data_IF_925025339828
#
_entry.id   IF_925025339828
#
_cell.length_a   1.000
_cell.length_b   1.000
_cell.length_c   1.000
_cell.angle_alpha   90.00
_cell.angle_beta   90.00
_cell.angle_gamma   90.00
#
_symmetry.space_group_name_H-M   'P 1'
#
loop_
_entity.id
_entity.type
_entity.pdbx_description
1 polymer ?
#
# COMPACT_ATOMS: atom_id res chain seq x y z
N UNK A 1 -24.70 17.03 1.26
CA UNK A 1 -24.15 15.63 0.71
C UNK A 1 -25.38 14.75 0.53
N UNK A 2 -25.13 14.77 -0.54
CA UNK A 2 -25.84 13.44 -0.94
C UNK A 2 -25.77 12.19 -0.50
N UNK A 3 -27.19 11.60 -0.49
CA UNK A 3 -26.95 10.11 0.35
C UNK A 3 -26.24 9.13 0.48
N UNK A 4 -25.70 8.87 -0.71
CA UNK A 4 -24.39 8.04 -1.36
C UNK A 4 -23.26 8.30 -0.93
N UNK A 5 -23.05 9.39 -1.18
CA UNK A 5 -21.70 10.26 -0.48
C UNK A 5 -21.63 10.42 1.22
N UNK A 6 -22.90 10.41 1.59
CA UNK A 6 -22.78 9.87 2.94
C UNK A 6 -22.13 8.35 3.35
N UNK A 7 -22.91 7.36 3.29
CA UNK A 7 -22.95 6.04 3.31
C UNK A 7 -21.44 5.90 2.88
N UNK A 8 -20.82 6.10 1.51
CA UNK A 8 -19.36 5.99 1.26
C UNK A 8 -18.44 6.97 1.99
N UNK A 9 -18.58 7.68 2.70
CA UNK A 9 -17.62 8.20 3.76
C UNK A 9 -18.14 7.82 4.95
N UNK A 10 -19.34 6.89 5.03
CA UNK A 10 -19.24 6.39 6.45
C UNK A 10 -18.67 4.89 6.69
N UNK A 11 -18.88 4.43 5.46
CA UNK A 11 -17.45 3.24 4.75
C UNK A 11 -16.58 3.39 5.19
N UNK A 12 -15.76 4.44 4.74
CA UNK A 12 -14.44 4.72 4.77
C UNK A 12 -13.82 5.16 5.86
N UNK A 13 -14.82 6.17 7.30
CA UNK A 13 -14.42 5.75 8.63
C UNK A 13 -14.60 4.34 9.27
N UNK A 14 -15.21 3.21 8.76
CA UNK A 14 -14.80 1.79 9.87
C UNK A 14 -13.86 1.79 9.28
N UNK A 15 -13.57 1.86 7.84
CA UNK A 15 -12.38 1.32 7.04
C UNK A 15 -10.86 1.76 7.79
N UNK A 16 -10.75 3.21 7.95
CA UNK A 16 -9.64 3.88 8.28
C UNK A 16 -9.78 3.55 9.74
N UNK A 17 -11.09 3.07 10.10
CA UNK A 17 -10.48 3.26 11.98
C UNK A 17 -10.33 1.68 12.34
N UNK A 18 -10.88 0.36 11.77
CA UNK A 18 -10.29 -0.49 11.12
C UNK A 18 -8.33 -0.95 10.78
N UNK A 19 -7.79 -0.02 10.06
CA UNK A 19 -6.81 0.14 9.57
C UNK A 19 -5.92 0.68 10.43
N UNK A 20 -6.17 1.61 11.11
CA UNK A 20 -5.76 2.65 12.12
C UNK A 20 -5.93 1.62 13.43
N UNK A 21 -6.21 0.73 14.04
CA UNK A 21 -6.05 -0.13 15.53
C UNK A 21 -4.84 -0.48 15.57
N UNK A 22 -4.31 -0.04 17.17
CA UNK A 22 -2.90 0.10 17.54
C UNK A 22 -3.03 -1.00 18.81
N UNK A 23 -2.62 -2.12 18.32
CA UNK A 23 -3.26 -3.18 19.26
C UNK A 23 -1.25 -3.04 20.42
N UNK A 24 -0.07 -2.65 19.90
CA UNK A 24 1.01 -1.93 20.54
C UNK A 24 0.79 -0.67 21.40
N UNK A 25 -0.55 -0.11 21.09
CA UNK A 25 -0.33 0.62 22.14
C UNK A 25 0.50 1.93 22.35
N UNK A 26 1.27 1.72 21.11
CA UNK A 26 2.46 2.98 21.02
C UNK A 26 2.36 4.14 20.41
N UNK A 27 1.48 4.19 20.01
CA UNK A 27 0.47 5.49 18.64
C UNK A 27 1.17 6.18 17.88
N UNK A 28 2.17 5.28 16.98
CA UNK A 28 3.19 5.71 15.67
C UNK A 28 1.56 6.57 14.84
N UNK A 29 0.81 5.17 14.26
CA UNK A 29 -0.07 5.87 13.44
C UNK A 29 -1.19 6.47 13.57
N UNK A 30 -1.41 7.09 14.92
CA UNK A 30 -2.19 7.92 15.37
C UNK A 30 -1.56 9.37 15.15
N UNK A 31 0.09 9.36 15.27
CA UNK A 31 0.93 10.90 15.03
C UNK A 31 0.41 11.04 13.57
N UNK A 32 0.30 10.30 12.62
CA UNK A 32 0.86 9.94 11.26
C UNK A 32 -0.55 10.18 10.43
N UNK A 33 -1.37 9.66 11.13
CA UNK A 33 -3.13 9.59 10.26
C UNK A 33 -3.62 10.65 9.92
N UNK A 34 -3.74 11.84 10.95
CA UNK A 34 -4.37 13.35 11.00
C UNK A 34 -3.98 13.77 9.85
N UNK A 35 -2.44 14.09 9.62
CA UNK A 35 -2.03 14.80 8.45
C UNK A 35 -2.36 14.21 6.90
N UNK A 36 -2.08 13.12 7.16
CA UNK A 36 -2.45 12.45 5.50
C UNK A 36 -4.43 12.61 5.30
N UNK A 37 -5.05 12.36 6.77
CA UNK A 37 -6.80 12.69 6.21
C UNK A 37 -6.49 13.92 5.88
N UNK A 38 -5.81 15.17 6.55
CA UNK A 38 -6.26 16.34 6.33
C UNK A 38 -5.87 16.67 4.61
N UNK A 39 -4.76 15.77 3.98
CA UNK A 39 -4.70 16.06 2.95
C UNK A 39 -5.24 15.41 1.87
N UNK A 40 -6.32 13.97 2.12
CA UNK A 40 -7.49 13.58 1.81
C UNK A 40 -8.10 14.27 1.48
N UNK A 41 -8.32 15.53 2.55
CA UNK A 41 -9.92 16.07 3.09
C UNK A 41 -11.34 14.87 3.65
N UNK A 42 -11.00 13.59 3.77
CA UNK A 42 -11.90 12.93 4.19
C UNK A 42 -10.91 11.79 4.26
N UNK A 43 -11.96 9.97 4.56
CA UNK A 43 -11.63 8.62 5.12
C UNK A 43 -10.46 8.39 3.73
N UNK A 44 -9.33 8.31 4.21
CA UNK A 44 -8.24 7.91 3.33
C UNK A 44 -8.11 6.88 2.35
N UNK A 45 -8.60 5.33 2.98
CA UNK A 45 -8.97 4.55 1.95
C UNK A 45 -10.00 4.66 0.74
N UNK A 46 -10.58 5.36 1.70
CA UNK A 46 -11.66 5.38 0.31
C UNK A 46 -11.48 6.56 -0.66
N UNK A 47 -10.75 7.37 -0.29
CA UNK A 47 -10.61 8.47 -1.41
C UNK A 47 -8.92 7.68 -2.36
N UNK A 48 -8.83 7.41 -2.02
CA UNK A 48 -8.10 6.53 -2.63
C UNK A 48 -8.75 5.74 -3.86
N UNK A 49 -9.46 4.90 -2.68
CA UNK A 49 -9.96 3.97 -3.71
C UNK A 49 -10.75 4.39 -4.90
N UNK A 50 -11.46 5.82 -4.66
CA UNK A 50 -12.20 6.87 -5.72
C UNK A 50 -11.58 6.75 -6.79
N UNK A 51 -10.08 7.87 -6.13
CA UNK A 51 -9.31 7.81 -7.46
C UNK A 51 -8.57 7.38 -8.41
N UNK A 52 -8.57 6.07 -7.77
CA UNK A 52 -7.55 4.88 -8.57
C UNK A 52 -8.93 4.24 -9.23
N UNK A 53 -10.24 4.37 -8.77
CA UNK A 53 -10.90 4.06 -9.81
C UNK A 53 -11.51 4.53 -10.76
N UNK A 54 -11.43 5.92 -10.90
CA UNK A 54 -11.34 7.02 -11.81
C UNK A 54 -10.10 6.93 -13.04
N UNK A 55 -9.09 6.22 -12.67
CA UNK A 55 -7.74 6.07 -13.73
C UNK A 55 -7.64 4.88 -14.47
N UNK A 56 -8.13 3.74 -13.49
CA UNK A 56 -7.97 2.54 -14.59
C UNK A 56 -8.74 1.81 -15.62
N UNK A 57 -8.60 1.30 -16.22
CA UNK A 57 -9.69 0.49 -17.29
C UNK A 57 -8.58 -0.69 -17.72
N UNK A 58 -9.85 -1.48 -18.27
CA UNK A 58 -9.14 -3.07 -18.74
C UNK A 58 -8.21 -3.05 -19.41
N UNK A 59 -7.17 -4.14 -19.25
CA UNK A 59 -6.06 -4.06 -19.75
C UNK A 59 -4.64 -2.71 -19.52
N UNK A 60 -5.35 -2.21 -18.90
CA UNK A 60 -4.02 -1.02 -17.97
C UNK A 60 -2.73 -1.56 -17.33
N UNK A 61 -2.14 -1.07 -17.82
CA UNK A 61 -0.04 -1.86 -17.41
C UNK A 61 -0.70 -0.83 -15.56
N UNK A 62 -0.73 -1.42 -14.21
CA UNK A 62 -0.63 -1.21 -13.26
C UNK A 62 0.81 -1.56 -12.51
N UNK A 63 1.84 -0.43 -12.27
CA UNK A 63 3.11 -0.62 -11.53
C UNK A 63 2.25 -1.08 -9.98
N UNK A 64 3.16 -1.86 -9.34
CA UNK A 64 2.99 -1.65 -7.89
C UNK A 64 4.11 -2.14 -7.24
N UNK A 65 5.10 -1.47 -6.35
CA UNK A 65 5.94 -1.49 -6.06
C UNK A 65 5.96 -2.00 -4.55
N UNK A 66 6.85 -2.81 -3.83
CA UNK A 66 6.86 -3.29 -2.87
C UNK A 66 8.69 -3.48 -2.29
N UNK A 67 8.68 -3.31 -1.03
CA UNK A 67 9.86 -4.15 -0.06
C UNK A 67 10.51 -3.27 0.43
N UNK A 68 10.87 -3.39 1.73
CA UNK A 68 11.54 -2.86 2.68
C UNK A 68 12.59 -3.65 3.11
N UNK A 69 14.33 -3.55 2.61
CA UNK A 69 14.72 -4.64 3.54
C UNK A 69 15.59 -3.99 4.69
N UNK A 70 15.40 -5.53 5.10
CA UNK A 70 15.77 -5.29 7.18
C UNK A 70 17.10 -5.17 7.16
N UNK A 71 17.67 -4.22 8.24
CA UNK A 71 19.00 -4.37 7.86
C UNK A 71 19.67 -5.75 8.93
N UNK A 72 18.82 -6.22 9.83
CA UNK A 72 19.26 -7.33 10.50
C UNK A 72 19.92 -8.98 9.59
N UNK A 73 19.34 -8.85 8.53
CA UNK A 73 19.20 -10.33 7.68
C UNK A 73 19.41 -9.91 6.50
N UNK A 74 19.36 -8.63 6.07
CA UNK A 74 19.78 -8.04 4.57
C UNK A 74 18.52 -8.60 3.91
N UNK A 75 16.80 -9.09 4.24
CA UNK A 75 15.81 -9.31 3.54
C UNK A 75 15.01 -8.39 3.80
N UNK A 76 14.09 -8.93 2.48
CA UNK A 76 12.78 -8.01 2.54
C UNK A 76 12.08 -8.69 4.02
N UNK A 77 10.83 -7.40 4.59
CA UNK A 77 10.06 -7.80 5.10
C UNK A 77 9.02 -7.91 4.60
N UNK A 78 8.03 -8.28 5.26
CA UNK A 78 6.56 -8.87 4.96
C UNK A 78 5.15 -7.64 4.55
N UNK A 79 5.47 -6.90 5.45
CA UNK A 79 5.01 -5.57 5.51
C UNK A 79 5.10 -5.02 3.97
N UNK A 80 3.78 -4.66 3.38
CA UNK A 80 3.52 -4.25 1.72
C UNK A 80 3.75 -5.28 0.94
N UNK A 81 4.71 -6.49 0.77
CA UNK A 81 4.50 -7.68 0.53
C UNK A 81 2.96 -8.31 -0.26
N UNK A 82 2.65 -8.76 1.01
CA UNK A 82 1.85 -9.44 1.02
C UNK A 82 0.44 -8.46 0.81
N UNK A 83 0.44 -7.22 0.83
CA UNK A 83 -0.42 -5.84 0.10
C UNK A 83 -0.92 -6.05 -0.46
N UNK A 84 0.69 -6.01 -1.53
CA UNK A 84 0.75 -5.67 -2.91
C UNK A 84 0.41 -6.75 -3.87
N UNK A 85 0.50 -8.03 -3.25
CA UNK A 85 -0.02 -9.08 -3.97
C UNK A 85 -1.44 -9.54 -4.45
N UNK A 86 -1.91 -9.10 -2.92
CA UNK A 86 -3.21 -9.29 -2.26
C UNK A 86 -4.07 -7.90 -3.30
N UNK A 87 -3.88 -6.33 -3.87
CA UNK A 87 -4.07 -5.29 -4.40
C UNK A 87 -3.65 -6.48 -6.20
N UNK A 88 -2.57 -6.86 -6.06
CA UNK A 88 -2.43 -7.37 -7.27
C UNK A 88 -3.30 -7.90 -7.96
N UNK A 89 -4.02 -9.01 -7.11
CA UNK A 89 -5.20 -9.86 -7.33
C UNK A 89 -7.01 -8.59 -7.47
N UNK A 90 -6.57 -8.16 -6.52
CA UNK A 90 -7.90 -7.08 -6.16
C UNK A 90 -8.00 -6.52 -7.95
N UNK A 91 -7.10 -5.75 -7.93
CA UNK A 91 -7.50 -5.02 -9.45
C UNK A 91 -7.60 -5.94 -10.31
N UNK A 92 -6.34 -7.32 -10.68
CA UNK A 92 -7.02 -8.09 -11.69
C UNK A 92 -8.74 -8.48 -11.24
N UNK A 93 -9.44 -8.63 -10.71
CA UNK A 93 -10.62 -8.90 -10.49
C UNK A 93 -11.87 -7.60 -10.65
N UNK A 94 -11.14 -6.81 -9.87
CA UNK A 94 -11.94 -4.99 -10.05
C UNK A 94 -11.89 -4.76 -11.79
N UNK A 95 -10.65 -4.80 -12.19
CA UNK A 95 -10.63 -3.83 -13.37
C UNK A 95 -9.85 -4.26 -14.58
N UNK A 96 -9.66 -5.94 -14.88
CA UNK A 96 -9.31 -6.56 -15.68
C UNK A 96 -7.72 -5.95 -16.12
N UNK A 97 -6.83 -5.20 -15.30
CA UNK A 97 -5.66 -4.91 -15.57
C UNK A 97 -4.18 -6.06 -15.44
N UNK A 98 -3.21 -5.60 -15.64
CA UNK A 98 -2.32 -6.05 -15.99
C UNK A 98 -1.10 -5.88 -14.91
N UNK A 99 -0.62 -6.33 -13.73
CA UNK A 99 -0.01 -6.11 -12.94
C UNK A 99 1.43 -6.47 -13.31
N UNK A 100 2.03 -4.97 -12.74
CA UNK A 100 3.72 -5.48 -12.84
C UNK A 100 4.07 -5.11 -11.38
N UNK A 101 4.69 -6.00 -10.55
CA UNK A 101 5.66 -5.68 -9.59
C UNK A 101 6.40 -5.48 -9.35
N UNK A 102 6.92 -4.58 -8.89
CA UNK A 102 8.50 -4.40 -8.72
C UNK A 102 8.88 -4.27 -7.98
N UNK A 103 10.44 -4.84 -7.66
CA UNK A 103 10.88 -5.54 -6.30
C UNK A 103 12.34 -5.46 -5.86
N UNK A 104 12.56 -5.70 -4.40
CA UNK A 104 14.08 -5.97 -4.29
C UNK A 104 14.44 -6.96 -4.74
N UNK A 105 15.96 -7.39 -5.41
CA UNK A 105 15.96 -8.55 -5.72
C UNK A 105 16.13 -9.73 -4.62
N UNK A 106 15.98 -9.70 -2.83
CA UNK A 106 15.52 -10.24 -2.12
C UNK A 106 13.93 -10.69 -2.02
N UNK A 107 13.07 -10.24 -3.07
CA UNK A 107 11.56 -10.44 -2.94
C UNK A 107 11.49 -11.33 -4.02
N UNK A 108 12.73 -11.71 -4.89
CA UNK A 108 11.75 -12.46 -6.18
C UNK A 108 11.70 -14.10 -6.17
N UNK A 109 12.42 -14.14 -5.28
CA UNK A 109 11.72 -15.97 -4.80
C UNK A 109 10.89 -15.39 -4.36
N UNK A 110 10.57 -15.43 -3.42
CA UNK A 110 9.01 -15.32 -2.43
C UNK A 110 8.10 -14.73 -3.59
N UNK A 111 7.81 -14.00 -4.41
CA UNK A 111 7.16 -13.38 -5.40
C UNK A 111 6.64 -14.21 -6.13
N UNK A 112 7.91 -15.30 -7.12
CA UNK A 112 7.15 -16.47 -7.75
C UNK A 112 6.54 -17.50 -7.46
N UNK A 113 6.80 -17.84 -6.13
CA UNK A 113 5.91 -19.21 -5.26
C UNK A 113 4.84 -18.01 -4.54
N UNK A 114 4.77 -16.95 -4.12
CA UNK A 114 3.37 -16.58 -3.66
C UNK A 114 2.32 -15.97 -4.46
N UNK A 115 2.83 -15.88 -6.02
CA UNK A 115 1.89 -15.64 -7.36
C UNK A 115 0.64 -16.71 -7.22
N UNK A 116 0.22 -17.74 -7.18
CA UNK A 116 -0.42 -18.79 -7.26
C UNK A 116 -1.01 -18.50 -6.06
N UNK A 117 -0.62 -18.42 -4.93
CA UNK A 117 -1.33 -18.54 -3.90
C UNK A 117 -2.39 -17.54 -3.80
N UNK A 118 -2.35 -15.98 -4.31
CA UNK A 118 -3.58 -15.51 -4.45
C UNK A 118 -4.13 -15.32 -5.72
N UNK A 119 -3.93 -16.70 -6.54
CA UNK A 119 -4.59 -16.93 -7.84
C UNK A 119 -4.22 -16.47 -9.16
N UNK A 120 -2.88 -15.81 -9.48
CA UNK A 120 -2.28 -15.09 -10.01
C UNK A 120 -1.32 -16.15 -11.08
N UNK A 121 -1.25 -16.55 -12.35
CA UNK A 121 0.02 -16.87 -12.92
C UNK A 121 1.18 -15.92 -13.34
N UNK A 122 2.29 -16.19 -12.87
CA UNK A 122 3.42 -15.67 -13.26
C UNK A 122 4.36 -15.71 -14.30
N UNK A 123 4.59 -14.42 -14.61
CA UNK A 123 5.87 -14.61 -16.47
C UNK A 123 6.32 -13.76 -16.29
N UNK A 124 7.92 -14.73 -16.57
CA UNK A 124 9.19 -13.65 -16.46
C UNK A 124 9.08 -12.89 -17.81
N UNK A 125 7.79 -12.50 -18.75
CA UNK A 125 7.54 -11.83 -19.76
C UNK A 125 6.66 -10.99 -20.06
N UNK A 126 6.39 -9.56 -19.56
CA UNK A 126 5.34 -8.65 -19.43
C UNK A 126 4.24 -8.84 -20.76
N UNK A 127 4.86 -9.30 -21.96
CA UNK A 127 4.41 -9.13 -23.29
C UNK A 127 3.47 -10.46 -22.77
N UNK A 128 3.80 -11.53 -22.51
CA UNK A 128 3.10 -12.65 -21.76
C UNK A 128 1.80 -12.34 -21.00
N UNK A 129 2.45 -11.22 -20.26
CA UNK A 129 1.26 -10.61 -19.12
C UNK A 129 -0.12 -10.16 -19.45
N UNK A 130 0.31 -9.23 -20.88
CA UNK A 130 -0.41 -8.45 -21.57
C UNK A 130 -1.28 -9.59 -22.28
N UNK A 131 -1.59 -10.47 -22.74
CA UNK A 131 -2.04 -11.47 -23.55
C UNK A 131 -2.88 -12.42 -22.84
N UNK A 132 -2.75 -12.44 -21.55
CA UNK A 132 -3.20 -13.23 -20.48
C UNK A 132 -3.81 -13.12 -19.53
N UNK A 133 -5.46 -13.50 -19.48
CA UNK A 133 -6.09 -13.10 -18.14
C UNK A 133 -5.31 -13.55 -16.53
N UNK A 134 -5.57 -13.10 -15.71
CA UNK A 134 -4.83 -13.30 -13.98
C UNK A 134 -3.56 -13.59 -14.50
N UNK A 135 -3.02 -13.04 -15.00
CA UNK A 135 -1.32 -13.24 -15.31
C UNK A 135 -0.93 -11.34 -14.46
N UNK A 136 0.64 -12.01 -13.80
CA UNK A 136 1.22 -10.76 -13.31
C UNK A 136 2.97 -10.85 -13.69
N UNK A 137 3.31 -10.27 -13.67
CA UNK A 137 4.99 -10.59 -13.70
C UNK A 137 5.51 -9.94 -12.16
N UNK A 138 7.21 -9.82 -12.32
CA UNK A 138 8.13 -9.45 -11.16
C UNK A 138 9.19 -8.61 -12.09
N UNK A 139 9.51 -7.46 -11.80
CA UNK A 139 10.93 -6.60 -11.94
C UNK A 139 11.65 -6.59 -10.86
N UNK A 140 12.55 -7.14 -11.20
CA UNK A 140 13.67 -6.55 -9.98
C UNK A 140 14.10 -5.41 -10.02
N UNK A 141 14.22 -3.88 -9.32
CA UNK A 141 15.00 -3.03 -9.28
C UNK A 141 16.19 -2.67 -8.79
N UNK A 142 17.40 -2.37 -9.54
CA UNK A 142 18.64 -2.25 -9.14
C UNK A 142 18.62 -1.56 -7.80
N UNK A 143 19.98 -1.84 -6.73
CA UNK A 143 20.43 -1.09 -5.85
C UNK A 143 21.55 0.19 -6.06
N UNK A 144 21.63 -0.05 -7.35
CA UNK A 144 22.76 1.23 -8.06
C UNK A 144 21.79 1.89 -8.76
N UNK A 145 21.87 3.14 -8.30
CA UNK A 145 21.23 3.99 -9.03
C UNK A 145 21.12 4.42 -10.40
N UNK A 146 22.10 4.12 -11.48
CA UNK A 146 22.34 4.05 -13.13
C UNK A 146 21.70 2.82 -13.39
N UNK A 147 21.95 1.50 -13.20
CA UNK A 147 21.01 0.53 -13.36
C UNK A 147 19.57 0.39 -13.01
N UNK A 148 19.37 1.32 -11.94
CA UNK A 148 17.45 1.60 -11.68
C UNK A 148 17.19 2.43 -13.12
N UNK A 149 17.96 3.67 -12.98
CA UNK A 149 17.12 4.67 -14.36
C UNK A 149 17.31 3.72 -15.45
N UNK A 150 18.02 3.07 -15.72
CA UNK A 150 17.99 1.87 -17.46
C UNK A 150 17.15 1.09 -16.87
N UNK A 151 16.73 0.42 -15.97
CA UNK A 151 15.90 -0.53 -15.46
C UNK A 151 13.86 0.05 -15.40
N UNK A 152 14.25 0.95 -15.02
CA UNK A 152 12.80 2.30 -14.73
C UNK A 152 12.08 2.67 -16.43
N UNK A 153 13.88 3.14 -17.46
CA UNK A 153 13.01 3.32 -18.99
C UNK A 153 12.36 2.20 -19.47
N UNK A 154 13.44 0.81 -19.14
CA UNK A 154 12.24 -0.30 -20.00
C UNK A 154 10.65 -0.59 -19.22
N UNK A 155 10.18 -0.46 -17.67
CA UNK A 155 9.48 -0.68 -17.54
C UNK A 155 8.24 0.46 -18.12
N UNK A 156 8.69 1.56 -18.18
CA UNK A 156 8.11 2.42 -18.53
C UNK A 156 7.64 2.78 -19.99
N UNK A 157 8.95 1.75 -20.96
CA UNK A 157 8.07 1.11 -21.97
C UNK A 157 6.40 0.69 -22.42
N UNK A 158 6.09 0.28 -21.55
CA UNK A 158 4.93 -0.17 -21.16
C UNK A 158 3.72 0.44 -21.00
N UNK A 159 3.94 1.91 -20.89
CA UNK A 159 2.78 3.03 -20.58
C UNK A 159 2.15 2.65 -19.38
N UNK A 160 2.24 2.19 -18.60
CA UNK A 160 1.50 1.99 -17.08
C UNK A 160 0.59 3.55 -16.91
N UNK A 161 -0.60 2.73 -16.49
CA UNK A 161 -1.50 3.95 -16.17
C UNK A 161 -1.17 4.30 -14.71
N UNK A 162 -0.66 3.69 -13.67
CA UNK A 162 -0.55 4.44 -12.69
C UNK A 162 0.55 3.42 -11.75
N UNK A 163 0.55 3.56 -10.39
CA UNK A 163 2.12 3.25 -9.74
C UNK A 163 1.21 3.45 -8.66
N UNK A 164 1.46 2.35 -7.93
CA UNK A 164 0.93 2.46 -6.70
C UNK A 164 2.64 1.35 -5.36
N UNK A 165 3.07 2.33 -4.71
CA UNK A 165 4.08 1.50 -3.82
C UNK A 165 3.16 1.30 -2.40
N UNK A 166 3.87 0.61 -1.59
CA UNK A 166 3.58 -0.35 -1.04
C UNK A 166 4.71 -0.69 0.24
N UNK A 167 4.61 -0.02 1.45
CA UNK A 167 6.03 -0.11 1.96
C UNK A 167 7.48 -0.13 1.35
N UNK A 168 7.42 0.87 0.75
CA UNK A 168 8.96 0.81 0.16
C UNK A 168 9.86 2.06 0.12
N UNK A 169 10.95 1.94 0.47
CA UNK A 169 11.92 2.67 1.00
C UNK A 169 11.99 3.77 0.23
N UNK A 170 12.13 4.63 0.55
CA UNK A 170 12.60 6.38 0.43
C UNK A 170 13.76 7.12 0.69
N UNK A 171 14.55 7.61 -0.38
CA UNK A 171 15.28 8.83 0.24
C UNK A 171 14.88 9.65 1.07
N UNK A 172 15.79 10.48 2.09
CA UNK A 172 15.38 11.41 2.71
C UNK A 172 15.84 13.06 1.49
N UNK A 173 15.37 14.29 1.95
CA UNK A 173 16.08 14.97 0.81
C UNK A 173 17.50 15.54 1.01
N UNK A 174 18.51 14.42 1.42
CA UNK A 174 20.39 14.31 1.51
C UNK A 174 20.20 13.13 0.68
N UNK A 175 18.96 12.13 -0.03
CA UNK A 175 19.73 11.02 -0.41
C UNK A 175 19.57 9.47 0.27
N UNK A 176 19.55 9.92 1.29
CA UNK A 176 20.01 8.83 2.87
C UNK A 176 18.02 7.60 2.95
N UNK A 177 18.53 6.54 2.54
CA UNK A 177 17.15 5.85 3.25
C UNK A 177 17.26 5.29 4.89
N UNK A 178 16.41 5.52 5.00
CA UNK A 178 16.39 4.93 6.48
C UNK A 178 15.29 4.02 7.25
N UNK A 179 15.57 3.34 7.97
CA UNK A 179 14.51 2.35 8.82
C UNK A 179 14.30 3.50 9.01
N UNK A 180 12.58 3.02 10.35
CA UNK A 180 11.62 4.39 11.25
C UNK A 180 12.59 4.90 12.37
N UNK A 181 13.16 3.81 12.92
CA UNK A 181 14.47 4.03 14.08
C UNK A 181 15.66 5.56 13.81
N UNK A 182 16.13 5.51 12.08
CA UNK A 182 16.86 6.46 11.73
C UNK A 182 18.23 5.87 11.13
N UNK A 183 18.07 4.80 11.29
CA UNK A 183 19.42 3.78 10.44
C UNK A 183 19.51 3.71 9.40
N UNK A 184 20.48 4.35 8.36
CA UNK A 184 20.96 4.44 7.51
C UNK A 184 20.91 2.66 6.82
N UNK A 185 20.05 2.54 5.49
CA UNK A 185 19.59 1.29 4.81
C UNK A 185 19.78 1.81 3.72
N UNK A 186 20.95 2.69 3.20
CA UNK A 186 20.76 3.47 1.70
C UNK A 186 21.89 2.15 0.82
N UNK A 187 22.62 1.60 1.43
CA UNK A 187 23.17 0.57 0.94
C UNK A 187 22.65 -0.66 0.62
N UNK A 188 21.48 -1.34 1.35
CA UNK A 188 20.91 -2.58 0.93
C UNK A 188 19.42 -2.19 0.13
N UNK A 189 19.24 -1.27 0.14
CA UNK A 189 17.35 -0.66 -0.52
C UNK A 189 17.68 -0.10 -1.83
N UNK A 190 16.46 -1.27 -2.69
CA UNK A 190 16.75 -0.49 -3.65
C UNK A 190 16.20 0.50 -5.01
N UNK A 191 16.66 0.72 -5.45
CA UNK A 191 16.23 2.63 -5.73
C UNK A 191 14.72 2.92 -6.89
N UNK A 192 13.79 2.62 -5.76
CA UNK A 192 12.59 2.51 -6.28
C UNK A 192 11.97 3.48 -6.48
N UNK A 193 12.76 4.88 -5.70
CA UNK A 193 12.37 6.57 -5.97
C UNK A 193 12.68 6.87 -7.16
N UNK A 194 13.82 6.12 -8.14
CA UNK A 194 14.20 6.58 -9.41
C UNK A 194 13.27 6.17 -10.15
N UNK A 195 12.43 5.19 -10.05
CA UNK A 195 11.73 4.94 -11.31
C UNK A 195 10.32 5.79 -10.82
N UNK A 196 9.68 5.77 -9.30
CA UNK A 196 8.67 6.29 -9.09
C UNK A 196 8.76 7.93 -9.91
N UNK A 197 10.51 8.53 -9.54
CA UNK A 197 10.10 10.24 -10.11
C UNK A 197 9.63 10.08 -11.45
N UNK A 198 10.53 9.18 -11.85
CA UNK A 198 10.29 9.40 -13.89
C UNK A 198 8.34 9.27 -14.12
N UNK A 199 7.88 8.38 -13.18
CA UNK A 199 6.28 8.04 -13.40
C UNK A 199 5.89 8.93 -13.27
N UNK A 200 6.11 10.15 -12.00
CA UNK A 200 6.04 11.67 -11.56
C UNK A 200 6.14 12.64 -12.92
N UNK A 201 7.11 12.48 -13.55
CA UNK A 201 7.37 13.14 -14.77
C UNK A 201 6.78 13.08 -16.13
N UNK A 202 6.06 12.15 -16.02
CA UNK A 202 5.49 11.44 -16.50
C UNK A 202 3.89 12.03 -16.91
N UNK A 203 3.60 12.66 -15.63
CA UNK A 203 2.22 12.80 -14.90
C UNK A 203 0.99 11.82 -15.11
N UNK A 204 1.94 10.34 -14.51
CA UNK A 204 1.14 9.39 -14.38
C UNK A 204 0.89 9.35 -13.00
N UNK A 205 -0.75 9.04 -12.72
CA UNK A 205 -1.40 8.98 -11.60
C UNK A 205 -0.28 7.78 -10.26
N UNK A 206 -0.03 8.83 -9.23
CA UNK A 206 0.81 7.83 -8.33
C UNK A 206 0.28 7.80 -6.73
N UNK A 207 -0.08 6.87 -6.07
CA UNK A 207 -0.79 6.58 -5.09
C UNK A 207 0.78 5.49 -4.03
N UNK A 208 0.56 5.96 -2.67
CA UNK A 208 1.10 5.35 -1.62
C UNK A 208 0.72 4.77 -0.68
N UNK A 209 1.11 4.10 0.38
CA UNK A 209 0.71 2.96 1.21
C UNK A 209 2.16 2.93 2.23
N UNK A 210 2.36 3.32 3.54
CA UNK A 210 3.34 3.30 4.38
C UNK A 210 2.22 3.12 5.77
N UNK A 211 3.03 3.51 6.79
CA UNK A 211 3.40 2.79 8.27
C UNK A 211 3.90 4.06 9.37
N UNK A 212 4.77 4.72 8.87
CA UNK A 212 5.56 5.50 9.64
C UNK A 212 6.55 7.10 8.82
N UNK A 213 6.28 7.23 7.28
CA UNK A 213 6.70 8.16 7.07
C UNK A 213 8.11 8.31 6.06
N UNK A 214 9.04 7.33 6.12
CA UNK A 214 9.97 7.06 5.22
C UNK A 214 10.30 6.28 4.11
N UNK A 215 8.74 6.06 4.02
CA UNK A 215 8.37 5.42 2.47
C UNK A 215 8.13 6.35 1.41
N UNK A 216 8.06 6.14 -0.01
CA UNK A 216 7.68 6.55 -0.96
C UNK A 216 6.68 7.12 -0.92
N UNK A 217 6.01 8.39 -1.64
CA UNK A 217 4.78 9.15 -1.46
C UNK A 217 4.65 9.69 -0.29
N UNK A 218 5.39 9.71 0.84
CA UNK A 218 4.86 10.12 2.25
C UNK A 218 5.34 11.52 1.81
N UNK A 219 6.45 12.08 1.40
CA UNK A 219 6.62 13.45 1.32
C UNK A 219 5.40 14.16 0.91
N UNK A 220 4.52 13.74 0.67
CA UNK A 220 3.36 14.96 0.10
C UNK A 220 3.03 15.41 1.22
N UNK A 221 2.96 14.70 2.45
CA UNK A 221 2.60 15.37 3.99
C UNK A 221 4.32 15.71 4.89
N UNK A 222 5.43 15.92 4.37
CA UNK A 222 6.66 15.93 4.79
C UNK A 222 6.73 16.99 6.31
N UNK A 223 5.93 18.34 5.92
CA UNK A 223 6.34 18.74 7.16
C UNK A 223 5.66 18.53 8.10
N UNK A 224 4.41 18.16 8.23
CA UNK A 224 3.82 17.01 9.15
C UNK A 224 4.26 16.41 9.42
N UNK A 225 5.19 15.09 8.63
CA UNK A 225 5.57 13.75 9.12
C UNK A 225 6.72 14.95 10.09
N UNK A 226 7.57 15.22 9.72
CA UNK A 226 9.01 16.46 10.41
C UNK A 226 8.20 16.76 11.29
N UNK A 227 7.37 17.39 11.95
CA UNK A 227 7.16 17.77 12.78
C UNK A 227 6.71 17.12 14.16
N UNK A 228 5.77 16.05 13.90
CA UNK A 228 4.67 15.29 14.20
C UNK A 228 5.67 13.66 14.73
N UNK A 229 6.18 12.96 13.78
CA UNK A 229 7.14 11.56 14.01
C UNK A 229 8.23 11.94 14.67
N UNK A 230 8.64 11.22 15.31
CA UNK A 230 9.78 11.27 16.29
C UNK A 230 11.20 10.66 15.23
N UNK A 231 12.18 11.41 14.65
CA UNK A 231 13.42 11.35 14.33
C UNK A 231 13.07 11.55 12.86
N UNK A 232 12.04 11.69 12.23
CA UNK A 232 11.93 12.00 10.82
C UNK A 232 12.23 13.64 10.33
N UNK A 233 12.26 14.31 11.51
CA UNK A 233 12.75 15.81 11.58
C UNK A 233 14.24 16.35 11.21
N UNK A 234 14.86 17.40 11.22
CA UNK A 234 15.97 17.40 10.55
C UNK A 234 16.89 17.08 12.38
N UNK A 235 18.16 16.43 12.37
CA UNK A 235 19.35 15.88 13.27
C UNK A 235 17.91 15.06 13.77
N UNK A 236 16.90 14.35 13.64
CA UNK A 236 16.05 13.35 14.22
C UNK A 236 16.76 11.79 13.74
N UNK A 237 17.71 11.96 12.93
CA UNK A 237 17.98 10.34 12.13
C UNK A 237 19.56 10.15 13.02
N UNK A 238 19.67 8.87 13.75
CA UNK A 238 20.68 8.59 14.11
C UNK A 238 22.20 8.05 13.38
N UNK A 239 21.87 8.83 12.20
CA UNK A 239 23.00 8.44 11.16
C UNK A 239 23.49 9.58 11.07
N UNK A 240 25.03 9.25 10.37
CA UNK A 240 25.58 10.98 10.25
C UNK A 240 25.16 11.99 9.01
N UNK A 241 24.28 12.10 8.44
CA UNK A 241 23.56 12.62 7.42
C UNK A 241 22.53 13.54 8.18
N UNK A 242 22.25 13.57 9.36
CA UNK A 242 21.35 14.59 10.58
C UNK A 242 20.02 15.17 9.43
N UNK A 243 19.73 14.60 8.48
CA UNK A 243 18.55 15.08 7.90
C UNK A 243 17.01 14.81 8.24
N UNK A 244 17.01 13.60 8.97
CA UNK A 244 15.49 12.94 9.45
C UNK A 244 15.54 11.80 8.36
N UNK A 245 14.66 10.80 8.98
CA UNK A 245 13.96 10.03 8.45
C UNK A 245 13.07 10.41 7.12
N UNK A 246 12.40 11.54 7.48
CA UNK A 246 11.39 11.85 6.49
C UNK A 246 11.26 11.74 4.87
N UNK A 247 10.66 10.77 4.14
CA UNK A 247 10.38 10.84 2.47
C UNK A 247 10.49 11.81 1.75
N UNK A 248 11.89 12.20 0.60
CA UNK A 248 11.66 13.46 -0.18
C UNK A 248 10.20 12.82 -0.97
N UNK A 249 10.29 11.70 -1.51
CA UNK A 249 9.40 11.22 -2.59
C UNK A 249 7.96 11.69 -1.77
N UNK A 250 6.97 12.78 -3.10
CA UNK A 250 5.95 12.88 -2.87
C UNK A 250 4.85 12.06 -3.60
N UNK A 251 3.92 11.55 -3.38
CA UNK A 251 2.77 10.89 -4.18
C UNK A 251 1.58 11.83 -4.60
N UNK A 252 0.65 11.31 -5.49
CA UNK A 252 -0.67 12.21 -5.98
C UNK A 252 -2.06 12.08 -4.21
N UNK A 253 -1.90 10.71 -4.26
CA UNK A 253 -2.36 9.86 -2.94
C UNK A 253 -2.04 9.30 -2.17
N UNK A 254 -2.30 8.67 -0.90
CA UNK A 254 -1.62 8.35 -0.25
C UNK A 254 -2.64 8.35 1.12
N UNK A 255 -2.04 6.75 1.45
CA UNK A 255 -2.53 6.19 3.30
C UNK A 255 -1.41 5.91 3.94
N UNK A 256 -1.75 6.08 5.64
CA UNK A 256 -0.91 6.05 6.47
C UNK A 256 -1.84 4.94 7.11
N UNK A 257 -1.41 3.63 7.63
CA UNK A 257 -2.12 3.08 8.63
C UNK A 257 -0.80 1.90 9.52
N UNK A 258 -1.62 1.32 10.74
CA UNK A 258 -0.96 1.25 11.37
C UNK A 258 0.14 -0.55 10.81
N UNK A 259 -0.29 -0.86 9.92
CA UNK A 259 1.15 -1.19 8.89
C UNK A 259 0.58 -0.75 7.45
N UNK A 260 1.23 -1.09 6.46
CA UNK A 260 1.08 -0.61 5.21
C UNK A 260 0.02 -1.74 4.44
N UNK A 261 0.18 -2.95 5.07
CA UNK A 261 -0.90 -3.88 4.38
C UNK A 261 -2.15 -3.87 4.75
N UNK A 262 -2.38 -3.44 5.94
CA UNK A 262 -3.76 -2.92 6.50
C UNK A 262 -4.52 -1.77 5.88
N UNK A 263 -3.40 -1.05 5.37
CA UNK A 263 -3.80 -0.30 4.18
C UNK A 263 -4.57 -0.08 3.29
N UNK A 264 -3.64 -1.43 2.72
CA UNK A 264 -3.96 -1.96 1.45
C UNK A 264 -5.52 -2.47 1.60
N UNK A 265 -5.28 -3.47 2.81
CA UNK A 265 -6.72 -4.30 2.79
C UNK A 265 -8.02 -3.14 3.07
N UNK A 266 -7.91 -2.25 3.75
CA UNK A 266 -9.09 -1.13 3.65
C UNK A 266 -9.04 -0.76 2.45
N UNK A 267 -8.26 -0.12 1.53
CA UNK A 267 -7.83 0.37 0.31
C UNK A 267 -8.89 -0.76 -0.76
N UNK A 268 -8.57 -2.09 -0.69
CA UNK A 268 -9.63 -3.23 -1.14
C UNK A 268 -11.02 -3.35 -1.43
N UNK A 269 -10.87 -3.23 0.33
CA UNK A 269 -12.11 -3.00 0.94
C UNK A 269 -13.39 -1.86 0.11
N UNK A 270 -12.78 -0.90 0.09
CA UNK A 270 -13.30 0.62 -0.20
C UNK A 270 -13.54 0.19 -2.14
N UNK A 271 -12.66 -0.41 -2.51
CA UNK A 271 -12.76 -1.32 -3.89
C UNK A 271 -14.12 -1.47 -4.10
N UNK A 272 -13.98 -2.99 -3.13
CA UNK A 272 -15.18 -4.33 -2.75
C UNK A 272 -16.61 -3.32 -2.47
N UNK A 273 -16.32 -2.01 -1.96
CA UNK A 273 -17.93 -1.44 -1.64
C UNK A 273 -17.91 -0.66 -2.25
N UNK A 274 -17.30 0.25 -3.40
CA UNK A 274 -18.09 0.82 -4.85
C UNK A 274 -18.18 0.20 -5.80
N UNK A 275 -17.69 -0.95 -6.32
CA UNK A 275 -17.58 -1.76 -7.11
C UNK A 275 -18.90 -2.47 -7.08
N UNK A 276 -19.38 -2.62 -5.90
CA UNK A 276 -20.53 -3.77 -5.06
C UNK A 276 -20.19 -5.53 -5.46
N UNK A 277 -18.63 -5.67 -5.42
CA UNK A 277 -18.08 -6.68 -5.55
C UNK A 277 -17.45 -7.20 -4.62
N UNK A 278 -17.60 -8.45 -4.25
CA UNK A 278 -16.91 -9.13 -3.02
C UNK A 278 -15.68 -9.95 -3.82
N UNK A 279 -15.75 -10.25 -4.66
CA UNK A 279 -14.77 -10.88 -5.78
C UNK A 279 -13.17 -10.16 -5.88
N UNK A 280 -13.43 -9.01 -5.26
CA UNK A 280 -12.34 -7.90 -5.34
C UNK A 280 -11.55 -8.36 -3.62
N UNK A 281 -12.35 -8.40 -2.78
CA UNK A 281 -11.74 -8.94 -1.29
C UNK A 281 -11.27 -9.88 -1.13
N UNK A 282 -10.10 -10.56 -0.89
CA UNK A 282 -9.83 -11.77 -0.31
C UNK A 282 -10.41 -12.21 1.13
N UNK A 283 -10.48 -13.28 1.49
CA UNK A 283 -10.96 -13.49 2.56
C UNK A 283 -9.49 -14.38 3.50
N UNK A 284 -9.86 -14.13 4.87
CA UNK A 284 -8.89 -14.37 6.33
C UNK A 284 -8.50 -16.00 5.84
N UNK A 285 -9.12 -17.05 4.69
CA UNK A 285 -8.22 -18.15 4.56
C UNK A 285 -7.16 -17.90 3.53
N UNK A 286 -7.38 -16.84 2.52
CA UNK A 286 -6.29 -16.40 1.88
C UNK A 286 -5.52 -15.72 1.98
N UNK A 287 -5.74 -14.90 2.98
CA UNK A 287 -4.75 -14.08 4.12
C UNK A 287 -3.92 -15.01 4.74
N UNK A 288 -4.21 -16.17 5.36
CA UNK A 288 -2.92 -16.46 6.42
C UNK A 288 -2.44 -17.89 5.37
N UNK A 289 -2.85 -18.32 3.98
CA UNK A 289 -2.21 -18.94 3.46
C UNK A 289 -0.86 -17.74 2.83
N UNK A 290 -1.53 -16.85 2.57
CA UNK A 290 -0.27 -15.92 1.87
C UNK A 290 0.95 -15.71 2.52
N UNK A 291 0.74 -15.34 4.11
CA UNK A 291 1.31 -15.02 4.83
C UNK A 291 2.53 -16.05 5.33
N UNK A 292 1.52 -17.48 5.44
CA UNK A 292 2.49 -18.64 5.80
C UNK A 292 3.55 -18.83 4.62
N UNK A 293 2.75 -18.75 3.17
CA UNK A 293 3.85 -18.55 1.86
C UNK A 293 5.18 -17.71 1.51
N UNK A 294 4.57 -16.40 2.08
CA UNK A 294 5.92 -15.45 1.94
C UNK A 294 6.71 -15.62 3.22
N UNK A 295 6.44 -16.10 4.84
CA UNK A 295 7.38 -16.52 5.23
C UNK A 295 8.10 -17.57 4.92
N UNK A 296 7.65 -18.76 4.47
CA UNK A 296 8.21 -19.98 3.89
C UNK A 296 9.20 -19.43 2.90
N UNK A 297 9.25 -18.36 2.25
CA UNK A 297 9.57 -18.03 1.10
C UNK A 297 11.03 -16.93 1.72
N UNK A 298 10.78 -16.55 2.77
CA UNK A 298 11.99 -15.79 3.31
C UNK A 298 11.63 -14.03 3.54
N UNK A 299 10.33 -13.78 3.56
CA UNK A 299 9.75 -12.97 4.14
C UNK A 299 9.94 -12.55 5.94
N UNK A 300 10.74 -11.70 6.08
CA UNK A 300 10.72 -11.08 7.85
C UNK A 300 9.80 -10.26 8.36
N UNK A 301 9.58 -10.55 9.43
CA UNK A 301 9.04 -10.11 10.10
C UNK A 301 9.49 -9.06 11.01
N UNK A 302 9.84 -7.60 11.74
CA UNK A 302 10.59 -6.70 11.67
C UNK A 302 11.71 -7.84 13.00
N UNK A 303 11.54 -8.58 13.80
CA UNK A 303 12.10 -8.98 14.77
C UNK A 303 13.15 -9.90 14.07
N UNK A 304 12.77 -10.14 12.93
CA UNK A 304 14.13 -10.89 11.74
C UNK A 304 13.49 -12.52 11.86
N UNK A 305 12.73 -12.54 12.14
CA UNK A 305 12.38 -14.54 12.15
C UNK A 305 11.35 -14.39 11.27
N UNK A 306 11.59 -15.63 10.49
CA UNK A 306 10.64 -16.58 9.30
C UNK A 306 9.04 -16.53 9.97
N UNK A 307 8.98 -16.21 11.38
CA UNK A 307 7.37 -15.96 11.93
C UNK A 307 6.40 -15.45 10.82
N UNK A 308 5.25 -16.27 10.48
CA UNK A 308 4.03 -15.86 9.52
C UNK A 308 3.77 -14.48 10.36
N UNK A 309 3.82 -13.39 10.60
CA UNK A 309 3.63 -11.86 10.91
C UNK A 309 3.64 -10.75 10.17
N UNK A 310 3.08 -10.02 10.17
CA UNK A 310 3.31 -8.37 9.50
C UNK A 310 3.41 -7.59 10.93
N UNK A 311 4.76 -7.18 11.03
CA UNK A 311 5.37 -6.21 11.76
C UNK A 311 4.87 -7.00 13.65
N UNK A 312 5.06 -8.17 13.14
CA UNK A 312 4.87 -8.99 14.65
C UNK A 312 3.01 -8.96 14.64
N UNK A 313 2.83 -8.71 14.47
CA UNK A 313 1.37 -9.02 14.07
C UNK A 313 1.22 -10.46 13.57
N UNK A 314 0.41 -11.75 14.27
CA UNK A 314 0.43 -12.84 13.94
C UNK A 314 -0.54 -12.96 13.03
N UNK A 315 -0.62 -14.32 12.16
CA UNK A 315 -1.48 -14.51 11.28
C UNK A 315 -3.21 -14.71 11.88
N UNK A 316 -3.30 -14.61 12.91
CA UNK A 316 -4.77 -14.93 13.58
C UNK A 316 -5.18 -13.65 13.67
N UNK A 317 -4.19 -12.49 14.06
CA UNK A 317 -4.81 -11.14 14.00
C UNK A 317 -5.48 -10.42 12.50
N UNK A 318 -4.40 -10.52 11.67
CA UNK A 318 -4.67 -10.14 10.52
C UNK A 318 -6.02 -10.93 9.61
N UNK A 319 -5.88 -12.27 9.56
CA UNK A 319 -7.20 -12.97 9.11
C UNK A 319 -8.05 -12.31 9.99
N UNK A 320 -7.92 -11.92 11.18
CA UNK A 320 -9.26 -11.79 11.83
C UNK A 320 -9.76 -9.93 11.57
N UNK A 321 -8.84 -8.74 11.31
CA UNK A 321 -9.30 -7.75 10.73
C UNK A 321 -9.50 -7.68 9.46
N UNK A 322 -9.41 -8.78 8.55
CA UNK A 322 -9.82 -9.09 7.27
C UNK A 322 -11.55 -9.16 6.97
N UNK A 323 -11.82 -10.25 8.30
CA UNK A 323 -13.19 -10.95 8.69
C UNK A 323 -13.99 -9.81 8.86
N UNK A 324 -13.65 -8.68 9.75
CA UNK A 324 -14.31 -7.42 10.31
C UNK A 324 -14.57 -6.23 8.98
N UNK A 325 -13.30 -6.27 8.15
CA UNK A 325 -13.28 -5.58 7.19
C UNK A 325 -14.15 -5.87 5.86
N UNK A 326 -14.50 -7.16 5.60
CA UNK A 326 -15.41 -7.85 5.21
C UNK A 326 -16.59 -7.88 5.57
N UNK A 327 -16.91 -8.06 6.76
CA UNK A 327 -18.34 -7.96 7.50
C UNK A 327 -18.63 -6.28 6.96
N UNK A 328 -18.08 -5.29 6.79
CA UNK A 328 -18.37 -3.93 6.98
C UNK A 328 -18.93 -3.95 5.56
N UNK A 329 -18.24 -4.55 4.71
CA UNK A 329 -18.51 -3.77 3.07
C UNK A 329 -19.65 -4.60 3.07
N UNK A 330 -19.90 -6.05 3.19
CA UNK A 330 -21.37 -7.17 3.07
C UNK A 330 -22.17 -6.43 3.62
N UNK A 331 -22.52 -6.13 4.93
CA UNK A 331 -23.41 -5.61 5.49
C UNK A 331 -23.80 -3.93 5.06
N UNK A 332 -22.58 -3.19 4.28
CA UNK A 332 -22.46 -2.31 3.83
C UNK A 332 -23.29 -1.81 2.79
N UNK A 333 -22.68 -2.46 1.67
CA UNK A 333 -23.30 -2.45 0.41
C UNK A 333 -24.83 -3.03 0.74
N UNK A 334 -25.47 -3.34 1.46
CA UNK A 334 -26.79 -3.64 1.84
C UNK A 334 -27.67 -2.91 2.82
N UNK A 335 -26.89 -1.66 3.19
CA UNK A 335 -27.64 -1.17 4.48
C UNK A 335 -28.61 -0.43 3.97
N UNK A 336 -29.63 -0.20 3.80
CA UNK A 336 -30.48 0.69 4.00
C UNK A 336 -31.84 0.17 5.23
N UNK A 337 -31.93 1.58 5.75
CA UNK A 337 -32.04 1.62 7.01
C UNK A 337 -33.85 3.21 6.65
N UNK A 338 -35.03 2.88 6.10
CA UNK A 338 -35.51 3.72 5.60
C UNK A 338 -35.82 4.91 6.90
N UNK A 339 -36.21 4.57 8.11
CA UNK A 339 -36.84 5.43 9.24
C UNK A 339 -35.52 6.12 9.55
N UNK A 340 -34.16 5.52 9.59
CA UNK A 340 -33.07 6.73 9.94
C UNK A 340 -33.00 7.57 8.64
N UNK A 341 -32.53 7.24 7.38
CA UNK A 341 -32.76 7.84 6.31
C UNK A 341 -33.56 8.94 6.32
N UNK A 342 -34.96 8.67 6.33
CA UNK A 342 -35.92 9.51 6.67
C UNK A 342 -35.93 10.54 8.02
N UNK A 343 -35.21 10.18 9.14
CA UNK A 343 -35.18 11.32 9.75
C UNK A 343 -34.00 12.32 9.30
N UNK A 344 -32.82 11.68 9.16
CA UNK A 344 -31.58 12.69 8.44
C UNK A 344 -32.27 13.31 7.26
N UNK A 345 -32.65 13.15 6.29
CA UNK A 345 -33.49 14.15 4.98
C UNK A 345 -34.43 14.89 5.62
N UNK A 346 -35.17 14.67 6.55
CA UNK A 346 -36.02 15.82 7.45
C UNK A 346 -35.15 16.82 8.65
N UNK A 347 -34.01 16.32 9.03
CA UNK A 347 -32.97 16.96 9.39
C UNK A 347 -32.44 17.59 8.59
N UNK A 348 -32.53 18.11 7.21
CA UNK A 348 -31.45 18.34 6.66
C UNK A 348 -29.94 18.11 6.43
N UNK A 349 -29.75 17.17 7.03
CA UNK A 349 -28.25 16.16 7.01
C UNK A 349 -28.02 15.74 6.03
N UNK A 350 -28.90 15.43 4.87
CA UNK A 350 -28.37 15.03 3.30
C UNK A 350 -29.09 16.53 2.58
N UNK A 351 -28.83 17.21 2.53
CA UNK A 351 -28.55 18.77 1.25
C UNK A 351 -28.51 18.08 0.37
N UNK A 352 -29.53 18.49 -0.48
CA UNK A 352 -29.88 18.27 -2.01
C UNK A 352 -28.14 18.41 -2.91
#
# INVERSE_FOLDING_TARGET
MKKEEYFIRQMGENLDALMNIDPTCIGINRLCYPGVRDYAGGPTAMHFAQELSKVLKPEDVVLILCGFVLRNHQRTEMDGFTGALLTARALVEGFDVKPVIVIPQESQQALKNCAAVVGLNYYDSLDLVLERPFAMTGVVIPKDAKAAEECADKILAFNPRALISMETASPNEKGVYHMAYGWDVTKIEAKMDVLFNKVKERAIPTFSIGDCGNELGMGAIKNYIQEHVPGAGEGGCICECKGGAAAATAADHIIIAKTADWGCYAMIAALAYLKKNMKIMHDANLQADLMKAAAYHGMLTTNGSLTPAIDGFSVKFNATLIDLMRQCVEIGVTSEDAMWIDKFTKTGFFTE
#
